data_IF_987636982468
#
_entry.id   IF_987636982468
#
_cell.length_a   1.000
_cell.length_b   1.000
_cell.length_c   1.000
_cell.angle_alpha   90.00
_cell.angle_beta   90.00
_cell.angle_gamma   90.00
#
_symmetry.space_group_name_H-M   'P 1'
#
loop_
_entity.id
_entity.type
_entity.pdbx_description
1 polymer ?
#
# COMPACT_ATOMS: atom_id res chain seq x y z
N UNK A 1 -9.48 8.50 0.62
CA UNK A 1 -9.76 7.56 -0.24
C UNK A 1 -9.71 8.39 -1.70
N UNK A 2 -9.20 7.92 -2.34
CA UNK A 2 -8.63 8.41 -3.43
C UNK A 2 -9.37 7.24 -5.06
N UNK A 3 -10.41 7.77 -5.77
CA UNK A 3 -10.97 7.43 -6.23
C UNK A 3 -10.65 7.22 -7.92
N UNK A 4 -9.81 8.09 -8.10
CA UNK A 4 -8.76 8.01 -8.90
C UNK A 4 -7.74 6.88 -9.42
N UNK A 5 -7.16 6.75 -8.11
CA UNK A 5 -6.11 5.76 -8.18
C UNK A 5 -6.76 4.38 -8.07
N UNK A 6 -7.65 4.13 -7.16
CA UNK A 6 -8.93 3.01 -7.27
C UNK A 6 -9.45 2.99 -8.91
N UNK A 7 -9.64 3.37 -9.81
CA UNK A 7 -10.20 3.48 -10.89
C UNK A 7 -8.85 2.68 -11.72
N UNK A 8 -8.11 3.12 -11.92
CA UNK A 8 -6.71 3.24 -12.45
C UNK A 8 -6.43 1.75 -12.20
N UNK A 9 -6.19 1.02 -10.34
CA UNK A 9 -5.68 -0.03 -10.04
C UNK A 9 -6.62 -0.88 -10.99
N UNK A 10 -7.81 -0.29 -10.76
CA UNK A 10 -8.92 -1.93 -11.37
C UNK A 10 -8.99 -2.10 -13.03
N UNK A 11 -8.28 -0.97 -13.47
CA UNK A 11 -8.86 -0.83 -14.90
C UNK A 11 -8.17 -1.49 -15.92
N UNK A 12 -6.90 -1.93 -15.37
CA UNK A 12 -5.82 -2.90 -16.35
C UNK A 12 -4.78 -3.18 -15.08
N UNK A 13 -4.40 -4.54 -15.52
CA UNK A 13 -2.95 -4.83 -15.41
C UNK A 13 -1.89 -3.86 -15.11
N UNK A 14 -1.80 -3.29 -16.01
CA UNK A 14 -0.62 -2.26 -15.99
C UNK A 14 -1.34 -0.97 -14.95
N UNK A 15 -2.43 -0.86 -14.62
CA UNK A 15 -2.80 0.34 -13.80
C UNK A 15 -2.62 -0.50 -12.29
N UNK A 16 -3.02 -1.55 -12.18
CA UNK A 16 -2.40 -1.86 -10.88
C UNK A 16 -1.12 -2.46 -10.94
N UNK A 17 -0.11 -2.50 -11.33
CA UNK A 17 1.12 -2.58 -11.94
C UNK A 17 2.01 -1.44 -10.66
N UNK A 18 1.21 -0.07 -11.65
CA UNK A 18 1.79 1.29 -11.44
C UNK A 18 1.29 1.27 -9.87
N UNK A 19 0.25 1.03 -9.31
CA UNK A 19 -0.17 1.45 -8.05
C UNK A 19 0.59 0.65 -6.97
N UNK A 20 0.59 -0.86 -7.26
CA UNK A 20 2.22 -1.26 -6.86
C UNK A 20 3.41 -0.62 -6.75
N UNK A 21 3.68 -0.86 -8.11
CA UNK A 21 5.13 0.45 -7.49
C UNK A 21 5.16 1.30 -7.21
N UNK A 22 4.09 2.60 -6.62
CA UNK A 22 3.92 3.54 -6.01
C UNK A 22 4.40 2.91 -4.51
N UNK A 23 2.94 1.91 -4.38
CA UNK A 23 3.01 1.37 -2.84
C UNK A 23 4.63 0.69 -2.46
N UNK A 24 5.28 0.56 -3.32
CA UNK A 24 6.29 -0.39 -2.81
C UNK A 24 7.92 0.33 -3.14
N UNK A 25 7.62 1.90 -3.72
CA UNK A 25 8.62 2.39 -3.52
C UNK A 25 8.51 3.46 -2.87
N UNK A 26 7.53 3.81 -2.06
CA UNK A 26 7.01 4.49 -0.93
C UNK A 26 7.34 3.84 0.41
N UNK A 27 8.24 2.47 0.83
CA UNK A 27 8.68 1.91 1.67
C UNK A 27 9.90 2.17 2.14
N UNK A 28 10.24 3.09 2.99
CA UNK A 28 11.37 3.93 3.78
C UNK A 28 11.80 4.96 2.93
N UNK A 29 10.65 5.69 1.91
CA UNK A 29 11.32 7.08 1.28
C UNK A 29 10.33 7.93 1.40
N UNK A 30 10.85 9.69 1.33
CA UNK A 30 10.17 10.32 1.96
C UNK A 30 9.51 10.88 0.64
N UNK A 31 8.26 11.27 0.94
CA UNK A 31 7.01 11.53 0.57
C UNK A 31 7.64 12.73 -0.87
N UNK A 32 8.29 13.39 -0.88
CA UNK A 32 8.68 14.25 -2.12
C UNK A 32 9.41 13.91 -3.22
N UNK A 33 10.02 13.00 -3.03
CA UNK A 33 10.78 11.72 -3.95
C UNK A 33 9.92 11.05 -4.77
N UNK A 34 8.96 10.80 -4.23
CA UNK A 34 8.50 9.80 -4.90
C UNK A 34 7.29 10.04 -6.29
N UNK A 35 7.07 11.01 -6.17
CA UNK A 35 7.17 11.91 -8.18
C UNK A 35 8.13 11.24 -8.91
N UNK A 36 9.64 11.69 -8.30
CA UNK A 36 10.65 11.37 -9.24
C UNK A 36 10.95 9.44 -9.53
N UNK A 37 10.60 8.84 -8.66
CA UNK A 37 10.92 7.27 -8.53
C UNK A 37 9.78 7.05 -9.05
N UNK A 38 8.55 7.62 -9.30
CA UNK A 38 7.73 6.85 -10.49
C UNK A 38 7.80 7.69 -11.51
N UNK A 39 8.45 8.48 -11.97
CA UNK A 39 8.90 9.10 -12.91
C UNK A 39 9.91 7.78 -13.79
N UNK A 40 10.83 7.40 -12.99
CA UNK A 40 12.10 6.54 -13.37
C UNK A 40 11.64 5.22 -13.61
N UNK A 41 10.13 4.80 -12.62
CA UNK A 41 9.25 3.57 -13.21
C UNK A 41 8.85 3.51 -14.55
N UNK A 42 7.83 4.44 -14.73
CA UNK A 42 7.34 4.79 -16.03
C UNK A 42 8.47 4.76 -17.26
N UNK A 43 9.57 5.39 -17.31
CA UNK A 43 10.66 5.44 -18.35
C UNK A 43 11.24 3.62 -18.15
N UNK A 44 11.84 3.38 -17.06
CA UNK A 44 12.39 1.85 -17.03
C UNK A 44 11.57 0.30 -16.70
N UNK A 45 10.45 1.00 -16.43
CA UNK A 45 9.37 -0.29 -16.21
C UNK A 45 9.49 -0.93 -14.90
N UNK A 46 8.97 -2.11 -14.25
CA UNK A 46 9.01 -2.62 -13.01
C UNK A 46 10.66 -3.59 -12.44
N UNK A 47 11.07 -3.82 -13.42
CA UNK A 47 12.12 -4.55 -13.81
C UNK A 47 13.51 -3.61 -13.57
N UNK A 48 13.10 -2.50 -14.61
CA UNK A 48 14.26 -1.75 -14.56
C UNK A 48 14.18 -0.67 -13.34
N UNK A 49 13.25 -0.42 -12.43
CA UNK A 49 13.08 0.96 -11.37
C UNK A 49 14.17 1.14 -10.78
N UNK A 50 15.44 1.59 -10.69
CA UNK A 50 15.98 1.25 -9.72
C UNK A 50 15.77 1.18 -7.77
N UNK A 51 14.60 2.14 -7.68
CA UNK A 51 14.06 2.13 -6.18
C UNK A 51 13.57 0.48 -6.18
N UNK A 52 13.17 -0.30 -6.88
CA UNK A 52 12.64 -1.54 -7.05
C UNK A 52 13.47 -2.55 -6.82
N UNK A 53 15.10 -2.36 -7.58
CA UNK A 53 15.92 -3.52 -7.14
C UNK A 53 16.63 -4.00 -6.16
N UNK A 54 15.94 -3.32 -5.10
CA UNK A 54 17.36 -3.75 -3.77
C UNK A 54 15.82 -4.29 -2.87
N UNK A 55 16.62 -5.59 -2.52
CA UNK A 55 16.26 -6.63 -1.02
C UNK A 55 14.81 -7.15 -1.53
N UNK A 56 14.09 -6.95 -0.54
CA UNK A 56 12.72 -7.71 -0.77
C UNK A 56 11.57 -7.02 -1.89
N UNK A 57 12.06 -5.46 -2.29
CA UNK A 57 11.09 -4.89 -3.52
C UNK A 57 11.39 -5.57 -4.86
N UNK A 58 12.90 -5.94 -4.61
CA UNK A 58 12.98 -7.01 -6.19
C UNK A 58 12.34 -7.67 -6.01
N UNK A 59 12.45 -9.03 -5.21
CA UNK A 59 11.96 -10.13 -4.92
C UNK A 59 10.05 -9.83 -5.52
N UNK A 60 9.55 -9.07 -4.86
CA UNK A 60 8.09 -8.38 -5.31
C UNK A 60 7.91 -7.77 -6.35
N UNK A 61 8.93 -7.32 -6.87
CA UNK A 61 8.93 -6.63 -8.48
C UNK A 61 8.96 -8.08 -9.48
N UNK A 62 9.88 -8.70 -9.41
CA UNK A 62 9.82 -10.23 -10.10
C UNK A 62 8.48 -10.87 -10.43
N UNK A 63 8.69 -11.21 -8.83
CA UNK A 63 7.12 -12.11 -8.43
C UNK A 63 6.02 -11.36 -9.48
N UNK A 64 5.45 -10.23 -9.06
CA UNK A 64 4.65 -9.16 -9.72
C UNK A 64 4.91 -9.40 -11.49
N UNK A 65 5.95 -9.04 -11.57
CA UNK A 65 6.16 -9.03 -13.27
C UNK A 65 5.94 -10.66 -13.60
N UNK A 66 5.97 -11.54 -13.21
CA UNK A 66 5.58 -13.14 -13.39
C UNK A 66 4.48 -13.21 -13.38
N UNK A 67 3.93 -12.98 -12.00
CA UNK A 67 2.27 -13.18 -11.44
C UNK A 67 0.82 -12.07 -11.83
N UNK A 68 1.53 -11.16 -12.69
CA UNK A 68 0.78 -9.78 -13.02
C UNK A 68 -0.75 -9.90 -13.33
N UNK A 69 -0.99 -11.04 -14.12
CA UNK A 69 -2.17 -11.09 -14.77
C UNK A 69 -3.06 -12.45 -13.94
N UNK A 70 -2.76 -13.15 -13.10
CA UNK A 70 -3.08 -13.65 -12.50
C UNK A 70 -3.53 -13.07 -10.68
N UNK A 71 -2.46 -12.11 -10.43
CA UNK A 71 -2.93 -11.75 -9.70
C UNK A 71 -3.88 -9.94 -10.19
N UNK A 72 -3.98 -10.27 -11.05
CA UNK A 72 -4.89 -8.85 -11.44
C UNK A 72 -6.41 -9.60 -11.65
N UNK A 73 -6.68 -10.76 -11.96
CA UNK A 73 -7.80 -11.32 -11.84
C UNK A 73 -8.32 -11.84 -10.67
N UNK A 74 -7.57 -11.88 -9.48
CA UNK A 74 -7.54 -12.09 -8.05
C UNK A 74 -8.66 -11.48 -7.95
N UNK A 75 -7.77 -10.31 -7.69
CA UNK A 75 -7.87 -8.71 -7.53
C UNK A 75 -9.30 -8.62 -7.82
N UNK A 76 -9.77 -8.84 -8.54
CA UNK A 76 -11.21 -8.60 -9.65
C UNK A 76 -12.03 -9.22 -8.92
N UNK A 77 -11.24 -10.44 -9.00
CA UNK A 77 -12.69 -11.45 -8.30
C UNK A 77 -13.11 -11.38 -6.78
N UNK A 78 -12.59 -10.68 -6.43
CA UNK A 78 -12.64 -10.30 -4.82
C UNK A 78 -13.62 -9.05 -5.07
N UNK A 79 -13.27 -7.91 -5.68
CA UNK A 79 -13.91 -6.77 -5.41
C UNK A 79 -15.44 -7.11 -6.06
N UNK A 80 -15.52 -7.99 -7.03
CA UNK A 80 -16.94 -8.63 -7.87
C UNK A 80 -17.87 -9.02 -6.63
N UNK A 81 -16.96 -9.72 -6.08
CA UNK A 81 -17.70 -10.76 -4.83
C UNK A 81 -18.60 -9.92 -4.11
N UNK A 82 -18.47 -8.80 -2.93
CA UNK A 82 -19.34 -7.82 -2.59
C UNK A 82 -19.31 -8.88 -1.18
N UNK A 83 -18.78 -9.17 -0.37
CA UNK A 83 -18.47 -10.21 0.50
C UNK A 83 -18.10 -9.47 1.68
N UNK A 84 -18.62 -9.49 3.29
CA UNK A 84 -18.16 -9.01 3.96
C UNK A 84 -16.77 -9.30 4.22
N UNK A 85 -16.48 -10.61 4.29
CA UNK A 85 -15.15 -10.57 3.99
C UNK A 85 -13.74 -10.05 2.82
N UNK A 86 -14.09 -9.78 2.21
CA UNK A 86 -13.44 -8.95 0.59
C UNK A 86 -12.48 -8.32 1.52
N UNK A 87 -12.67 -7.44 2.36
CA UNK A 87 -11.54 -6.61 2.54
C UNK A 87 -10.04 -7.23 3.53
N UNK A 88 -10.64 -8.51 4.22
CA UNK A 88 -9.60 -9.46 4.72
C UNK A 88 -9.19 -10.22 3.66
N UNK A 89 -9.61 -10.88 2.57
CA UNK A 89 -9.33 -11.45 0.94
C UNK A 89 -8.42 -11.13 0.59
N UNK A 90 -8.54 -9.07 0.71
CA UNK A 90 -7.67 -8.63 -0.58
C UNK A 90 -6.54 -8.32 0.91
N UNK A 91 -6.38 -8.09 1.50
CA UNK A 91 -4.96 -8.58 2.37
C UNK A 91 -4.31 -9.50 2.27
N UNK A 92 -4.74 -10.57 2.61
CA UNK A 92 -4.40 -11.71 2.11
C UNK A 92 -3.98 -11.75 0.99
N UNK A 93 -4.23 -11.66 0.05
CA UNK A 93 -4.25 -11.69 -1.75
C UNK A 93 -3.08 -10.88 -1.90
N UNK A 94 -2.89 -9.67 -1.38
CA UNK A 94 -1.32 -8.56 -1.13
C UNK A 94 -0.63 -9.22 -0.91
N UNK A 95 -0.62 -10.11 0.67
CA UNK A 95 0.48 -10.78 1.37
C UNK A 95 0.86 -11.97 0.43
N UNK A 96 0.53 -12.41 -0.94
CA UNK A 96 1.15 -12.93 -1.86
C UNK A 96 2.30 -12.37 -2.18
N UNK A 97 2.55 -11.78 -2.45
CA UNK A 97 3.93 -10.76 -2.89
C UNK A 97 4.69 -10.46 -2.47
N UNK A 98 6.04 -10.76 -2.33
CA UNK A 98 7.03 -10.93 -1.46
C UNK A 98 7.65 -9.74 -0.87
N UNK A 99 7.63 -9.55 -0.15
CA UNK A 99 8.37 -8.40 0.88
C UNK A 99 7.36 -6.69 1.12
N UNK A 100 5.64 -7.40 0.74
CA UNK A 100 4.35 -6.86 1.60
C UNK A 100 4.51 -7.32 2.47
N UNK A 101 4.44 -6.60 3.84
CA UNK A 101 4.15 -7.00 5.07
C UNK A 101 2.52 -6.69 5.32
N UNK A 102 1.72 -6.51 6.23
CA UNK A 102 0.55 -6.43 6.61
C UNK A 102 0.07 -4.77 6.27
N UNK A 103 1.00 -3.68 6.89
CA UNK A 103 0.88 -2.51 6.23
C UNK A 103 0.73 -1.58 4.95
N UNK A 104 1.87 -2.37 4.29
CA UNK A 104 1.63 -2.09 2.55
C UNK A 104 0.47 -3.49 1.94
N UNK A 105 0.21 -4.42 2.57
CA UNK A 105 -1.01 -5.17 1.89
C UNK A 105 -2.29 -4.20 2.64
N UNK A 106 -2.67 -3.59 3.66
CA UNK A 106 -3.35 -3.25 4.26
C UNK A 106 -3.60 -1.47 3.09
N UNK A 107 -2.57 -1.16 2.63
CA UNK A 107 -2.10 0.19 2.22
C UNK A 107 -3.09 -0.22 0.23
N UNK A 108 -2.32 -1.31 -0.07
CA UNK A 108 -2.96 -1.48 -0.98
C UNK A 108 -4.32 -1.97 -1.49
N UNK A 109 -4.81 -2.27 -0.14
CA UNK A 109 -6.64 -2.65 -0.10
C UNK A 109 -7.00 -1.63 -0.21
N UNK A 110 -6.43 -0.48 0.30
CA UNK A 110 -7.13 0.66 1.14
C UNK A 110 -6.85 1.56 -1.20
N UNK A 111 -5.73 1.57 -1.54
CA UNK A 111 -5.64 2.14 -2.95
C UNK A 111 -7.12 1.65 -3.94
N UNK A 112 -6.39 0.09 -3.70
CA UNK A 112 -7.51 -0.89 -4.77
C UNK A 112 -8.95 -0.54 -4.63
N UNK A 113 -9.54 -0.56 -3.11
CA UNK A 113 -11.01 -0.85 -2.81
C UNK A 113 -11.44 0.19 -1.99
N UNK A 114 -10.72 0.96 -0.80
CA UNK A 114 -11.17 2.31 -0.39
C UNK A 114 -11.13 1.57 1.08
N UNK A 115 -10.75 0.17 1.44
CA UNK A 115 -10.92 -0.26 2.51
C UNK A 115 -9.32 -0.96 3.33
N UNK A 116 -9.68 -0.91 4.23
CA UNK A 116 -8.10 -1.19 4.93
C UNK A 116 -7.55 -0.43 5.57
N UNK A 117 -6.16 -0.20 5.53
CA UNK A 117 -5.63 1.40 5.69
C UNK A 117 -4.31 0.71 6.03
N UNK A 118 -3.10 1.47 5.86
CA UNK A 118 -1.61 2.36 6.62
C UNK A 118 -2.08 2.06 7.81
N UNK A 119 -1.60 1.14 8.61
CA UNK A 119 -0.56 1.39 10.05
C UNK A 119 0.82 1.34 9.94
N UNK A 120 1.30 2.54 8.90
CA UNK A 120 2.34 2.60 8.70
C UNK A 120 3.00 3.24 10.20
N UNK A 121 4.27 3.49 10.21
CA UNK A 121 5.04 3.86 11.40
C UNK A 121 4.80 5.03 12.16
N UNK A 122 3.99 6.13 11.35
CA UNK A 122 3.55 6.89 12.06
C UNK A 122 2.21 7.16 12.45
N UNK A 123 1.29 5.93 12.21
CA UNK A 123 0.14 5.94 12.86
C UNK A 123 0.53 4.95 14.02
N UNK A 124 1.17 4.14 13.77
CA UNK A 124 1.33 3.21 15.00
C UNK A 124 1.93 4.02 15.98
N UNK A 125 2.45 4.95 15.70
CA UNK A 125 3.28 5.70 17.13
C UNK A 125 1.88 6.78 17.87
N UNK A 126 1.14 7.33 16.94
CA UNK A 126 -0.01 7.45 17.45
C UNK A 126 -1.19 6.50 18.14
N UNK A 127 -1.34 5.57 17.90
CA UNK A 127 -2.32 5.31 18.01
C UNK A 127 -1.93 3.77 18.83
N UNK A 128 -0.73 3.26 18.88
CA UNK A 128 0.01 2.38 20.00
C UNK A 128 0.82 2.83 20.26
N UNK A 129 1.21 3.79 21.27
CA UNK A 129 2.56 4.08 21.84
C UNK A 129 3.21 3.76 22.67
N UNK A 130 2.47 2.16 23.22
CA UNK A 130 3.40 1.78 23.76
C UNK A 130 4.36 0.16 22.94
N UNK A 131 4.22 0.84 21.64
CA UNK A 131 4.57 -0.37 20.42
C UNK A 131 5.74 0.66 20.31
N UNK A 132 7.18 -0.42 20.72
CA UNK A 132 8.22 0.29 19.81
C UNK A 132 8.52 0.45 17.96
N UNK A 133 7.87 1.39 17.64
CA UNK A 133 7.91 1.67 16.35
C UNK A 133 9.20 1.52 15.57
N UNK A 134 10.47 1.91 16.34
CA UNK A 134 11.95 2.00 15.59
C UNK A 134 11.94 0.98 15.16
N UNK A 135 11.51 -0.52 15.35
CA UNK A 135 11.76 -1.49 15.37
C UNK A 135 11.10 -1.99 13.81
N UNK A 136 10.30 -0.85 12.87
CA UNK A 136 9.21 -1.25 12.03
C UNK A 136 8.07 -2.00 12.54
N UNK A 137 7.30 -2.70 11.62
CA UNK A 137 6.25 -3.70 11.76
C UNK A 137 6.37 -4.32 13.19
N UNK A 138 5.36 -4.03 14.08
CA UNK A 138 5.22 -4.88 15.23
C UNK A 138 5.31 -6.76 15.08
N UNK A 139 5.73 -7.31 15.94
CA UNK A 139 6.38 -8.64 15.93
C UNK A 139 4.41 -8.92 16.00
N UNK A 140 2.95 -8.45 16.38
CA UNK A 140 2.40 -9.47 16.03
C UNK A 140 1.68 -8.96 14.75
N UNK A 141 1.72 -7.90 13.69
CA UNK A 141 1.58 -8.14 12.48
C UNK A 141 2.74 -8.77 11.35
N UNK A 142 3.71 -9.32 12.13
CA UNK A 142 4.68 -10.11 10.85
C UNK A 142 4.25 -11.05 10.63
N UNK A 143 4.28 -11.49 8.84
CA UNK A 143 4.05 -12.28 8.30
C UNK A 143 4.75 -13.16 7.56
N UNK A 144 5.96 -13.00 7.34
CA UNK A 144 6.86 -13.75 6.77
C UNK A 144 7.32 -15.23 7.47
N UNK A 145 7.32 -15.57 6.45
CA UNK A 145 7.34 -17.58 7.42
C UNK A 145 6.58 -18.24 8.05
N UNK A 146 5.33 -17.31 8.16
CA UNK A 146 4.08 -17.98 9.40
C UNK A 146 3.35 -18.82 8.36
N UNK A 147 2.15 -19.46 9.14
CA UNK A 147 1.44 -20.19 7.73
C UNK A 147 0.21 -19.52 7.42
N UNK A 148 -0.71 -19.94 6.93
CA UNK A 148 -1.32 -19.15 5.99
C UNK A 148 -2.92 -18.75 6.95
N UNK A 149 -3.49 -19.67 8.00
CA UNK A 149 -4.17 -19.75 9.03
C UNK A 149 -3.53 -18.28 9.99
N UNK A 150 -2.08 -18.57 10.43
CA UNK A 150 -1.56 -17.29 11.34
C UNK A 150 -1.80 -16.23 10.33
N UNK A 151 -1.46 -15.84 9.35
CA UNK A 151 -1.23 -14.98 8.21
C UNK A 151 -3.20 -14.37 8.60
N UNK A 152 -4.06 -14.84 8.20
CA UNK A 152 -5.51 -14.50 8.67
C UNK A 152 -5.96 -13.97 9.92
N UNK A 153 -5.47 -14.38 11.10
CA UNK A 153 -5.45 -14.31 12.63
C UNK A 153 -5.09 -12.73 12.34
N UNK A 154 -3.57 -12.75 12.18
CA UNK A 154 -3.19 -11.34 11.92
C UNK A 154 -3.31 -10.29 11.21
N UNK A 155 -3.49 -10.92 9.99
CA UNK A 155 -4.47 -9.59 9.40
C UNK A 155 -6.24 -9.25 9.91
N UNK A 156 -6.77 -10.25 10.63
CA UNK A 156 -7.75 -9.67 11.13
C UNK A 156 -7.58 -8.54 12.34
N UNK A 157 -6.83 -9.20 12.61
CA UNK A 157 -6.60 -8.21 14.18
C UNK A 157 -5.55 -7.33 13.70
N UNK A 158 -4.92 -6.70 12.84
CA UNK A 158 -4.71 -5.73 11.85
C UNK A 158 -5.78 -4.85 11.89
N UNK A 159 -6.72 -5.35 10.92
CA UNK A 159 -7.98 -4.49 10.74
C UNK A 159 -8.97 -4.21 11.50
N UNK A 160 -9.20 -4.89 12.54
CA UNK A 160 -9.52 -4.54 14.00
C UNK A 160 -9.03 -2.77 14.52
N UNK A 161 -7.52 -2.71 14.39
CA UNK A 161 -7.04 -1.40 14.50
C UNK A 161 -7.04 -0.72 13.18
N UNK A 162 -7.11 -0.96 12.45
CA UNK A 162 -7.43 0.13 10.84
C UNK A 162 -8.49 0.22 11.64
N UNK A 163 -9.73 -0.22 11.64
CA UNK A 163 -11.24 0.07 12.34
C UNK A 163 -11.34 1.35 13.56
N UNK A 164 -10.30 0.75 14.53
CA UNK A 164 -10.28 1.70 15.94
C UNK A 164 -9.36 3.08 15.29
N UNK A 165 -8.86 3.40 14.31
CA UNK A 165 -7.89 4.38 13.98
C UNK A 165 -9.25 5.13 12.53
N UNK A 166 -10.21 4.67 12.73
CA UNK A 166 -11.09 5.62 11.57
C UNK A 166 -11.00 4.83 10.17
N UNK A 167 -10.59 3.77 10.12
CA UNK A 167 -10.38 3.15 8.66
C UNK A 167 -9.36 3.72 7.63
N UNK A 168 -9.79 3.13 6.54
CA UNK A 168 -8.77 3.77 5.47
C UNK A 168 -8.99 5.14 5.40
N UNK A 169 -10.03 5.79 5.59
CA UNK A 169 -10.61 6.95 5.52
C UNK A 169 -9.62 8.12 6.37
N UNK A 170 -9.62 7.94 7.59
CA UNK A 170 -9.35 7.88 8.89
C UNK A 170 -7.78 8.04 9.03
N UNK A 171 -7.09 6.86 8.19
CA UNK A 171 -5.51 6.53 8.71
C UNK A 171 -4.99 7.52 7.31
N UNK A 172 -6.17 7.98 6.07
CA UNK A 172 -5.23 8.70 4.90
C UNK A 172 -5.35 10.04 5.47
N UNK A 173 -6.29 10.17 6.20
CA UNK A 173 -6.51 12.07 6.27
C UNK A 173 -5.49 12.06 7.71
N UNK A 174 -5.11 11.54 8.73
CA UNK A 174 -4.08 11.67 9.40
C UNK A 174 -2.80 11.40 8.71
N UNK A 175 -2.52 10.39 7.98
CA UNK A 175 -0.89 10.54 7.11
C UNK A 175 -0.80 11.66 6.01
N UNK A 176 -2.33 12.44 5.71
CA UNK A 176 -1.73 14.03 4.96
C UNK A 176 -1.85 15.13 5.77
N UNK A 177 -2.19 14.99 7.02
CA UNK A 177 -1.74 15.92 7.71
C UNK A 177 -0.67 16.13 8.74
N UNK A 178 -0.13 14.66 8.87
CA UNK A 178 1.32 14.62 8.94
C UNK A 178 2.68 14.70 7.74
N UNK A 179 2.07 14.70 6.73
CA UNK A 179 2.57 14.90 5.86
C UNK A 179 2.89 16.41 5.36
N UNK A 180 1.61 17.67 5.34
CA UNK A 180 1.57 18.87 5.65
C UNK A 180 2.38 19.75 6.75
N UNK A 181 2.34 18.42 7.68
CA UNK A 181 2.82 19.60 8.63
C UNK A 181 4.37 18.97 8.81
N UNK A 182 5.15 17.90 8.09
CA UNK A 182 6.32 17.98 8.11
C UNK A 182 7.15 18.63 6.94
N UNK A 183 6.31 18.72 5.93
CA UNK A 183 6.81 18.81 4.55
C UNK A 183 6.07 20.18 3.95
N UNK A 184 5.81 21.39 5.00
CA UNK A 184 4.95 22.43 4.16
C UNK A 184 5.32 23.04 3.11
N UNK A 185 6.71 22.98 2.74
CA UNK A 185 6.76 23.61 0.90
C UNK A 185 6.69 22.76 0.64
N UNK A 186 6.89 21.27 0.37
CA UNK A 186 6.19 20.86 -0.65
C UNK A 186 5.27 20.71 -1.43
N UNK A 187 3.94 21.22 -0.31
CA UNK A 187 2.44 20.65 -0.98
C UNK A 187 1.81 22.32 -0.90
N UNK A 188 2.64 23.55 -1.48
CA UNK A 188 1.74 24.84 -1.75
C UNK A 188 0.13 24.65 -1.56
N UNK A 189 -0.37 23.26 -2.20
CA UNK A 189 -1.80 24.02 -2.39
C UNK A 189 -2.60 22.89 -1.09
N UNK A 190 -2.08 22.55 -0.16
CA UNK A 190 -2.94 21.31 0.39
C UNK A 190 -3.44 20.18 -0.01
N UNK A 191 -3.30 19.97 -1.23
CA UNK A 191 -4.08 18.96 -2.02
C UNK A 191 -2.51 18.03 -2.56
N UNK A 192 -1.85 17.31 -1.49
CA UNK A 192 -1.26 16.01 -1.80
C UNK A 192 -1.65 14.73 -2.83
N UNK A 193 -2.64 14.99 -3.17
CA UNK A 193 -2.84 14.14 -4.27
C UNK A 193 -3.27 14.76 -5.58
N UNK A 194 -3.17 15.89 -5.67
CA UNK A 194 -2.84 16.94 -6.53
C UNK A 194 -1.87 16.47 -7.35
N UNK A 195 -0.62 16.69 -6.85
CA UNK A 195 0.81 16.62 -6.94
C UNK A 195 1.26 15.07 -7.41
N UNK A 196 0.61 14.13 -6.86
CA UNK A 196 0.74 12.90 -7.43
C UNK A 196 -0.03 12.68 -8.62
N UNK A 197 -1.34 12.96 -8.73
CA UNK A 197 -2.06 13.31 -10.03
C UNK A 197 -1.62 13.17 -11.46
N UNK A 198 -0.43 13.97 -11.44
CA UNK A 198 0.04 13.31 -13.35
C UNK A 198 0.94 11.74 -12.98
N UNK A 199 0.89 11.45 -11.86
CA UNK A 199 1.15 9.80 -12.31
C UNK A 199 0.12 8.93 -11.92
N UNK A 200 -0.73 9.69 -12.08
CA UNK A 200 -2.43 8.45 -12.72
C UNK A 200 -3.17 8.46 -13.58
N UNK A 201 -2.84 9.98 -14.30
CA UNK A 201 -3.87 10.53 -15.33
C UNK A 201 -3.35 10.11 -16.70
N UNK A 202 -1.58 10.66 -16.90
CA UNK A 202 -1.26 10.15 -17.92
C UNK A 202 -0.52 9.08 -18.51
#
# INVERSE_FOLDING_TARGET
DNPLVRARAQESVEGMVQVYALCSTSIRKQTPLLCDEMDKFREKGLLGAPELQWGNKRKGALWMNEHKQEHFDGMKKIIRSKKKEDELNMILHWLQVPGLGLPKAGFMTQLVMGKGGCMDVHNIRKYLPEVDSSKGTPNRWQTSGQSEETKKRKAVDYLSFCKLAGGAKGLWDQWCDFIAEQYPDAFESGDHVSKLHPIWVS
#
